data_IF_814416808833
#
_entry.id   IF_814416808833
#
_cell.length_a   1.000
_cell.length_b   1.000
_cell.length_c   1.000
_cell.angle_alpha   90.00
_cell.angle_beta   90.00
_cell.angle_gamma   90.00
#
_symmetry.space_group_name_H-M   'P 1'
#
loop_
_entity.id
_entity.type
_entity.pdbx_description
1 polymer ?
#
# COMPACT_ATOMS: atom_id res chain seq x y z
N UNK A 1 -26.08 -11.85 -15.66
CA UNK A 1 -26.84 -12.73 -14.49
C UNK A 1 -25.90 -13.03 -13.82
N UNK A 2 -24.58 -14.13 -13.76
CA UNK A 2 -23.70 -14.64 -12.22
C UNK A 2 -22.51 -13.44 -12.15
N UNK A 3 -22.56 -12.38 -13.07
CA UNK A 3 -21.42 -11.04 -13.51
C UNK A 3 -22.12 -10.35 -12.97
N UNK A 4 -23.34 -9.18 -13.33
CA UNK A 4 -24.32 -8.71 -12.63
C UNK A 4 -24.44 -8.67 -11.29
N UNK A 5 -24.67 -10.05 -11.06
CA UNK A 5 -25.13 -10.19 -9.67
C UNK A 5 -23.87 -9.47 -8.68
N UNK A 6 -22.57 -9.94 -9.22
CA UNK A 6 -21.30 -9.93 -8.59
C UNK A 6 -20.95 -8.36 -8.48
N UNK A 7 -21.59 -7.90 -9.60
CA UNK A 7 -20.91 -6.34 -9.84
C UNK A 7 -22.21 -5.35 -8.52
N UNK A 8 -23.14 -5.74 -8.77
CA UNK A 8 -24.30 -5.28 -7.45
C UNK A 8 -23.89 -5.36 -6.29
N UNK A 9 -23.49 -6.69 -5.88
CA UNK A 9 -23.17 -7.33 -4.39
C UNK A 9 -21.85 -6.18 -4.02
N UNK A 10 -20.64 -5.86 -4.93
CA UNK A 10 -19.48 -5.12 -4.61
C UNK A 10 -20.12 -3.73 -4.43
N UNK A 11 -21.01 -3.56 -5.29
CA UNK A 11 -21.37 -1.94 -5.49
C UNK A 11 -22.29 -1.48 -4.12
N UNK A 12 -23.06 -2.73 -3.49
CA UNK A 12 -24.10 -2.21 -2.35
C UNK A 12 -23.28 -2.68 -1.01
N UNK A 13 -22.29 -3.47 -1.19
CA UNK A 13 -21.17 -3.53 0.30
C UNK A 13 -20.23 -2.32 0.32
N UNK A 14 -20.01 -1.73 -1.03
CA UNK A 14 -19.26 -0.27 -1.31
C UNK A 14 -20.05 0.88 -0.16
N UNK A 15 -21.29 1.02 -0.62
CA UNK A 15 -22.41 2.06 -0.11
C UNK A 15 -22.75 1.91 1.83
N UNK A 16 -22.65 0.38 1.84
CA UNK A 16 -22.61 0.11 3.31
C UNK A 16 -21.77 0.59 3.73
N UNK A 17 -20.71 -0.19 3.22
CA UNK A 17 -19.44 0.51 4.36
C UNK A 17 -19.11 2.36 4.49
N UNK A 18 -19.63 2.69 3.81
CA UNK A 18 -19.74 4.30 3.66
C UNK A 18 -20.55 5.13 4.21
N UNK A 19 -21.52 4.12 4.55
CA UNK A 19 -22.16 4.55 5.38
C UNK A 19 -21.89 4.18 7.07
N UNK A 20 -21.60 3.21 7.35
CA UNK A 20 -20.88 2.99 8.57
C UNK A 20 -20.00 3.79 9.13
N UNK A 21 -18.80 4.14 7.38
CA UNK A 21 -17.75 5.57 7.66
C UNK A 21 -18.31 6.78 8.65
N UNK A 22 -19.43 6.99 7.65
CA UNK A 22 -20.04 8.55 8.10
C UNK A 22 -20.80 8.57 9.41
N UNK A 23 -21.43 7.37 9.90
CA UNK A 23 -21.83 6.93 11.39
C UNK A 23 -21.16 7.15 12.51
N UNK A 24 -19.60 7.06 12.31
CA UNK A 24 -18.48 7.03 13.23
C UNK A 24 -17.92 8.48 13.73
N UNK A 25 -19.22 8.77 14.47
CA UNK A 25 -18.48 10.26 14.98
C UNK A 25 -16.91 10.52 16.35
N UNK A 26 -16.64 11.85 16.18
CA UNK A 26 -15.30 11.86 16.91
C UNK A 26 -15.44 11.65 18.39
N UNK A 27 -15.93 11.35 19.12
CA UNK A 27 -16.06 11.13 20.45
C UNK A 27 -15.35 9.61 21.19
N UNK A 28 -14.22 8.84 20.81
CA UNK A 28 -13.78 8.27 21.61
C UNK A 28 -12.34 8.23 21.00
N UNK A 29 -11.64 9.12 22.37
CA UNK A 29 -10.22 8.78 21.86
C UNK A 29 -9.30 8.33 23.04
N UNK A 30 -10.05 7.94 24.18
CA UNK A 30 -9.05 6.80 25.61
C UNK A 30 -9.57 5.84 25.36
N UNK A 31 -10.51 5.03 25.00
CA UNK A 31 -10.97 2.94 25.18
C UNK A 31 -10.10 2.67 24.41
N UNK A 32 -10.06 3.29 22.66
CA UNK A 32 -9.88 2.35 21.82
C UNK A 32 -7.65 2.13 21.33
N UNK A 33 -7.17 2.24 21.85
CA UNK A 33 -5.94 2.07 22.67
C UNK A 33 -5.74 0.47 23.11
N UNK A 34 -6.45 -0.47 23.78
CA UNK A 34 -6.60 -1.29 24.28
C UNK A 34 -7.45 -2.52 23.04
N UNK A 35 -8.65 -1.83 22.24
CA UNK A 35 -9.22 -2.44 21.18
C UNK A 35 -8.46 -2.62 19.89
N UNK A 36 -7.76 -1.45 19.75
CA UNK A 36 -6.83 -1.60 18.30
C UNK A 36 -5.68 -2.67 18.72
N UNK A 37 -5.11 -2.38 20.01
CA UNK A 37 -3.55 -3.61 20.27
C UNK A 37 -4.50 -4.73 19.52
N UNK A 38 -5.76 -5.45 20.74
CA UNK A 38 -5.92 -6.64 20.39
C UNK A 38 -6.74 -6.76 19.11
N UNK A 39 -7.14 -5.50 18.27
CA UNK A 39 -7.28 -5.63 16.52
C UNK A 39 -6.08 -5.98 15.77
N UNK A 40 -5.01 -5.39 16.09
CA UNK A 40 -3.75 -5.79 15.78
C UNK A 40 -3.55 -7.02 15.99
N UNK A 41 -2.97 -7.53 16.67
CA UNK A 41 -3.12 -8.89 17.08
C UNK A 41 -3.90 -9.93 16.42
N UNK A 42 -5.31 -9.62 16.67
CA UNK A 42 -6.31 -10.38 15.87
C UNK A 42 -5.64 -10.28 14.41
N UNK A 43 -5.52 -9.56 13.77
CA UNK A 43 -5.37 -9.49 12.26
C UNK A 43 -4.01 -10.13 12.25
N UNK A 44 -2.56 -9.89 12.94
CA UNK A 44 -1.60 -10.56 12.59
C UNK A 44 -1.77 -11.95 12.39
N UNK A 45 -2.69 -12.74 13.75
CA UNK A 45 -3.07 -13.99 13.65
C UNK A 45 -3.74 -14.29 12.14
N UNK A 46 -4.47 -13.88 11.67
CA UNK A 46 -5.46 -14.09 10.79
C UNK A 46 -4.41 -14.04 9.25
N UNK A 47 -3.61 -12.82 9.30
CA UNK A 47 -2.61 -12.85 8.08
C UNK A 47 -1.77 -13.63 8.00
N UNK A 48 -1.33 -14.20 9.11
CA UNK A 48 -0.57 -15.33 9.22
C UNK A 48 -1.19 -16.85 8.76
N UNK A 49 -2.18 -17.04 9.09
CA UNK A 49 -3.59 -17.95 8.71
C UNK A 49 -3.63 -17.84 7.34
N UNK A 50 -4.06 -16.97 6.80
CA UNK A 50 -4.86 -16.50 5.24
C UNK A 50 -3.68 -17.36 4.41
N UNK A 51 -4.39 -18.26 4.29
CA UNK A 51 -4.24 -19.08 2.40
C UNK A 51 -4.61 -18.05 1.28
N UNK A 52 -3.73 -17.78 0.62
CA UNK A 52 -3.61 -17.29 -0.66
C UNK A 52 -4.97 -17.99 -1.48
N UNK A 53 -5.78 -17.32 -1.51
CA UNK A 53 -6.85 -18.04 -2.91
C UNK A 53 -6.19 -17.06 -4.11
N UNK A 54 -6.58 -17.88 -5.43
CA UNK A 54 -6.01 -17.52 -6.46
C UNK A 54 -6.12 -15.99 -7.13
N UNK A 55 -7.03 -15.22 -6.76
CA UNK A 55 -7.00 -13.74 -7.06
C UNK A 55 -7.01 -12.94 -6.36
N UNK A 56 -6.87 -13.02 -5.22
CA UNK A 56 -6.47 -12.14 -4.16
C UNK A 56 -5.16 -11.36 -3.93
N UNK A 57 -4.78 -10.18 -3.61
CA UNK A 57 -3.53 -9.52 -3.59
C UNK A 57 -3.20 -9.84 -1.71
N UNK A 58 -2.22 -10.57 -2.05
CA UNK A 58 -1.78 -11.01 -0.68
C UNK A 58 -0.37 -10.08 -0.43
N UNK A 59 -0.41 -9.38 0.89
CA UNK A 59 0.49 -8.56 1.19
C UNK A 59 1.37 -9.11 2.41
N UNK A 60 2.52 -9.73 2.23
CA UNK A 60 3.30 -10.55 3.20
C UNK A 60 3.07 -9.33 4.49
N UNK A 61 2.60 -10.18 5.51
CA UNK A 61 3.46 -9.41 6.69
C UNK A 61 5.17 -9.98 7.24
N UNK A 62 5.18 -8.93 7.28
CA UNK A 62 6.79 -8.91 7.80
C UNK A 62 6.78 -8.83 8.89
N UNK A 63 8.33 -8.73 9.72
CA UNK A 63 8.32 -8.82 10.83
C UNK A 63 7.58 -7.84 11.87
N UNK A 64 6.85 -7.98 12.77
CA UNK A 64 5.91 -7.20 13.94
C UNK A 64 6.79 -5.98 13.72
N UNK A 65 5.65 -5.08 14.07
CA UNK A 65 6.06 -3.83 13.96
C UNK A 65 5.89 -3.32 16.08
N UNK A 66 7.48 -2.70 16.13
CA UNK A 66 7.36 -2.15 17.75
C UNK A 66 6.25 -0.65 17.68
N UNK A 67 6.73 -0.20 19.08
CA UNK A 67 5.76 0.55 19.64
C UNK A 67 5.69 1.97 18.66
N UNK A 68 6.69 2.17 18.33
CA UNK A 68 7.03 3.26 17.61
C UNK A 68 6.91 3.16 15.89
N UNK A 69 6.26 3.64 14.93
CA UNK A 69 6.37 3.20 13.40
C UNK A 69 6.82 4.76 12.76
N UNK A 70 5.93 5.49 12.63
CA UNK A 70 6.30 7.00 11.97
C UNK A 70 5.95 7.98 13.26
N UNK A 71 7.16 8.37 13.78
CA UNK A 71 6.40 10.22 14.95
C UNK A 71 7.21 11.23 14.05
N UNK A 72 6.25 12.48 13.99
CA UNK A 72 7.00 13.20 13.33
C UNK A 72 6.37 14.43 13.75
N UNK A 73 7.21 15.19 14.33
CA UNK A 73 7.11 16.76 15.72
C UNK A 73 7.61 18.10 14.62
N UNK A 74 7.14 18.55 14.40
CA UNK A 74 7.16 20.16 13.88
C UNK A 74 7.28 20.29 12.43
N UNK A 75 7.45 19.19 11.88
CA UNK A 75 8.05 19.29 10.45
C UNK A 75 7.91 20.42 9.87
N UNK A 76 8.69 21.57 9.40
CA UNK A 76 9.09 22.03 8.04
C UNK A 76 9.30 21.80 6.86
N UNK A 77 9.17 21.89 6.05
CA UNK A 77 9.38 21.49 4.37
C UNK A 77 9.45 22.50 3.17
N UNK A 78 10.17 22.85 2.39
CA UNK A 78 9.72 23.39 1.16
C UNK A 78 10.91 23.42 0.43
N UNK A 79 10.91 23.77 -0.79
CA UNK A 79 11.83 23.73 -2.19
C UNK A 79 11.49 25.41 -2.39
N UNK A 80 13.21 26.17 -2.43
CA UNK A 80 13.66 27.19 -2.82
C UNK A 80 12.45 28.36 -1.76
N UNK A 81 11.48 29.13 -2.75
CA UNK A 81 11.12 29.74 -1.26
C UNK A 81 9.52 29.06 -0.81
N UNK A 82 9.47 28.42 -1.79
CA UNK A 82 7.56 28.13 -1.49
C UNK A 82 7.78 27.02 -0.42
N UNK A 83 7.13 27.15 1.00
CA UNK A 83 6.55 26.44 1.91
C UNK A 83 5.53 25.20 1.40
N UNK A 84 6.24 24.05 1.66
CA UNK A 84 5.44 22.81 1.18
C UNK A 84 4.46 21.88 2.57
N UNK A 85 5.33 21.71 3.55
CA UNK A 85 4.82 21.44 4.64
C UNK A 85 5.20 22.18 5.91
N UNK A 86 4.79 22.78 6.52
CA UNK A 86 4.56 24.19 7.94
C UNK A 86 3.87 23.27 8.88
N UNK A 87 5.48 22.80 10.11
CA UNK A 87 4.50 22.70 11.61
C UNK A 87 3.79 21.56 11.68
N UNK A 88 3.93 20.25 10.59
CA UNK A 88 3.39 19.39 10.84
C UNK A 88 3.74 18.79 11.75
N UNK A 89 2.32 17.60 12.69
CA UNK A 89 3.18 16.74 13.63
C UNK A 89 1.84 16.02 13.95
N UNK A 90 2.10 14.94 14.13
CA UNK A 90 1.18 13.66 14.05
C UNK A 90 2.24 11.99 14.23
N UNK A 91 1.66 11.20 14.68
CA UNK A 91 1.94 9.71 14.75
C UNK A 91 1.44 8.94 14.46
N UNK A 92 2.10 7.85 13.92
CA UNK A 92 1.29 6.76 12.88
C UNK A 92 1.81 5.35 14.00
N UNK A 93 0.55 5.19 14.99
CA UNK A 93 0.78 3.51 15.21
C UNK A 93 1.23 2.47 14.43
N UNK A 94 1.38 1.07 15.19
CA UNK A 94 1.22 -0.26 14.63
C UNK A 94 -0.36 0.03 14.29
N UNK A 95 -0.52 -1.11 12.99
CA UNK A 95 -2.02 -1.10 12.52
C UNK A 95 -2.66 0.23 11.66
N UNK A 96 -2.07 1.27 12.02
CA UNK A 96 -2.41 2.53 11.20
C UNK A 96 -2.40 2.39 9.86
N UNK A 97 -3.97 2.48 9.20
CA UNK A 97 -4.05 3.41 7.58
C UNK A 97 -4.47 4.45 7.86
N UNK A 98 -3.58 5.41 7.06
CA UNK A 98 -3.42 6.86 6.68
C UNK A 98 -3.85 7.13 5.97
N UNK A 99 -4.65 8.14 5.13
CA UNK A 99 -4.65 8.34 3.52
C UNK A 99 -4.64 9.95 3.73
N UNK A 100 -3.40 10.20 2.79
CA UNK A 100 -3.22 11.68 2.66
C UNK A 100 -3.89 12.61 1.38
N UNK A 101 -4.84 13.27 1.87
CA UNK A 101 -5.32 13.99 0.65
C UNK A 101 -4.64 15.50 0.20
N UNK A 102 -5.33 15.90 -0.76
CA UNK A 102 -4.44 17.17 -0.91
C UNK A 102 -4.58 17.56 -2.48
N UNK A 103 -4.10 18.85 -2.86
CA UNK A 103 -3.90 19.34 -4.37
C UNK A 103 -2.71 18.31 -4.88
N UNK A 104 -2.49 18.43 -6.53
CA UNK A 104 -1.30 18.34 -6.77
C UNK A 104 -0.10 19.81 -6.51
N UNK A 105 0.74 18.95 -6.30
CA UNK A 105 2.19 20.44 -5.66
C UNK A 105 1.92 20.28 -4.35
N UNK A 106 1.00 19.84 -3.38
CA UNK A 106 0.66 20.29 -1.71
C UNK A 106 2.15 19.65 -0.75
N UNK A 107 3.24 18.92 -1.65
CA UNK A 107 3.98 18.44 -0.85
C UNK A 107 3.99 16.52 -0.33
N UNK A 108 2.47 16.40 -1.04
CA UNK A 108 2.23 14.47 -0.56
C UNK A 108 3.13 13.93 -0.77
N UNK A 109 4.17 13.91 -2.47
CA UNK A 109 5.38 13.27 -2.53
C UNK A 109 6.49 13.41 -1.62
N UNK A 110 6.59 15.20 -1.45
CA UNK A 110 7.59 15.30 -0.80
C UNK A 110 7.83 14.64 1.12
N UNK A 111 6.22 14.54 1.66
CA UNK A 111 6.06 13.85 2.43
C UNK A 111 7.04 12.43 2.62
N UNK A 112 6.82 12.04 1.52
CA UNK A 112 7.20 10.44 0.95
C UNK A 112 8.58 10.31 1.24
N UNK A 113 9.09 11.30 0.99
CA UNK A 113 10.57 11.63 0.19
C UNK A 113 11.56 11.85 2.09
N UNK A 114 10.59 12.52 2.48
CA UNK A 114 11.21 12.58 3.98
C UNK A 114 11.27 11.34 4.47
N UNK A 115 9.94 10.96 4.14
CA UNK A 115 9.90 9.34 5.17
C UNK A 115 11.04 7.90 4.50
N UNK A 116 11.18 8.56 3.66
CA UNK A 116 12.50 7.62 2.70
C UNK A 116 13.48 7.92 2.97
N UNK A 117 14.11 9.01 3.91
CA UNK A 117 15.42 9.86 3.69
C UNK A 117 15.99 10.44 2.35
N UNK A 118 15.37 10.37 1.60
CA UNK A 118 15.55 11.13 0.01
C UNK A 118 15.67 12.96 0.40
N UNK A 119 15.05 13.15 1.01
CA UNK A 119 14.66 14.25 1.51
C UNK A 119 14.73 14.86 3.17
N UNK A 120 15.70 15.67 3.11
CA UNK A 120 16.05 16.20 4.88
C UNK A 120 14.80 16.94 5.36
N UNK A 121 13.98 16.88 6.38
CA UNK A 121 13.78 18.70 6.77
C UNK A 121 14.53 19.12 7.29
N UNK A 122 13.94 20.41 6.55
CA UNK A 122 14.45 21.96 7.01
C UNK A 122 14.07 22.07 8.39
N UNK A 123 13.07 21.86 9.15
CA UNK A 123 12.94 21.98 10.95
C UNK A 123 12.01 20.60 11.18
N UNK A 124 11.80 20.26 12.47
CA UNK A 124 11.36 19.44 12.82
C UNK A 124 12.02 18.05 12.65
N UNK A 125 11.58 17.03 13.15
CA UNK A 125 12.11 15.35 13.20
C UNK A 125 11.20 14.32 13.04
N UNK A 126 11.87 13.85 12.33
CA UNK A 126 10.88 12.83 11.51
C UNK A 126 11.90 11.26 12.17
N UNK A 127 10.99 10.59 12.81
CA UNK A 127 11.74 9.31 13.99
C UNK A 127 10.61 8.56 12.86
N UNK A 128 11.83 7.50 12.80
CA UNK A 128 10.83 6.27 11.98
C UNK A 128 11.53 4.86 13.18
N UNK A 129 10.43 3.66 13.49
CA UNK A 129 11.16 2.79 13.95
C UNK A 129 12.30 1.80 13.78
N UNK A 130 13.16 1.49 14.83
CA UNK A 130 13.93 0.79 14.42
C UNK A 130 13.31 -0.97 13.84
N UNK A 131 12.42 -1.00 14.32
CA UNK A 131 11.27 -2.22 13.52
C UNK A 131 10.90 -2.00 12.00
N UNK A 132 10.90 -0.68 11.10
CA UNK A 132 10.26 -0.57 9.60
C UNK A 132 11.21 -0.97 8.89
N UNK A 133 10.42 -1.55 8.51
CA UNK A 133 10.77 -2.03 6.99
C UNK A 133 10.05 -1.23 6.10
N UNK A 134 10.41 0.05 5.13
CA UNK A 134 9.35 1.12 4.17
C UNK A 134 9.44 0.21 2.61
N UNK A 135 7.97 -0.20 2.36
CA UNK A 135 7.69 -0.65 1.61
C UNK A 135 7.46 0.70 0.46
N UNK A 136 8.38 1.40 -0.04
CA UNK A 136 7.92 2.42 -0.97
C UNK A 136 8.89 2.05 -2.57
N UNK A 137 7.55 2.40 -3.20
CA UNK A 137 8.48 2.50 -4.74
C UNK A 137 8.41 4.32 -5.12
N UNK A 138 9.37 4.64 -5.82
CA UNK A 138 9.34 5.62 -6.48
C UNK A 138 9.14 5.62 -7.13
N UNK A 139 7.89 6.63 -7.86
CA UNK A 139 7.33 6.57 -9.32
C UNK A 139 8.39 6.44 -10.68
N UNK A 140 9.43 7.24 -10.15
CA UNK A 140 10.73 7.77 -10.79
C UNK A 140 11.71 6.44 -11.32
N UNK A 141 12.05 5.68 -10.41
CA UNK A 141 13.31 4.86 -10.03
C UNK A 141 13.36 3.57 -10.31
N UNK A 142 12.72 2.60 -9.99
CA UNK A 142 12.87 1.38 -10.49
C UNK A 142 12.58 1.31 -12.34
N UNK A 143 13.55 1.35 -13.10
CA UNK A 143 13.24 1.50 -14.29
C UNK A 143 12.73 0.00 -14.28
N UNK A 144 11.80 -0.16 -14.86
CA UNK A 144 11.79 -1.85 -15.45
C UNK A 144 12.25 -1.94 -16.17
N UNK A 145 12.59 -3.72 -16.38
CA UNK A 145 13.30 -3.51 -17.84
C UNK A 145 12.52 -3.89 -18.62
N UNK A 146 12.66 -2.84 -19.67
CA UNK A 146 11.65 -2.94 -21.64
C UNK A 146 11.79 -3.88 -21.70
N UNK A 147 12.79 -4.77 -21.79
CA UNK A 147 12.75 -5.81 -22.50
C UNK A 147 12.30 -7.01 -21.84
N UNK A 148 12.47 -7.43 -20.55
CA UNK A 148 11.28 -8.54 -19.65
C UNK A 148 10.10 -8.30 -20.38
N UNK A 149 9.48 -9.80 -20.14
CA UNK A 149 8.07 -10.12 -19.64
C UNK A 149 7.30 -9.03 -18.57
N UNK A 150 6.47 -8.89 -18.34
CA UNK A 150 5.31 -8.95 -17.02
C UNK A 150 5.84 -9.97 -16.48
N UNK A 151 5.65 -10.92 -16.57
CA UNK A 151 5.78 -12.37 -15.79
C UNK A 151 7.81 -12.47 -14.87
N UNK A 152 8.48 -12.21 -15.87
CA UNK A 152 10.01 -12.46 -15.23
C UNK A 152 10.25 -10.80 -15.02
N UNK A 153 9.62 -9.74 -14.98
CA UNK A 153 9.87 -8.87 -13.84
C UNK A 153 9.63 -8.50 -12.51
N UNK A 154 8.16 -9.23 -12.30
CA UNK A 154 7.39 -9.39 -10.92
C UNK A 154 8.16 -10.85 -10.39
N UNK A 155 8.16 -11.98 -11.35
CA UNK A 155 9.03 -13.09 -10.50
C UNK A 155 10.50 -13.16 -10.21
N UNK A 156 11.30 -12.37 -11.46
CA UNK A 156 12.12 -12.73 -11.42
C UNK A 156 12.95 -14.43 -12.13
N UNK A 157 11.97 -14.28 -12.82
CA UNK A 157 12.17 -15.69 -13.51
C UNK A 157 11.73 -17.23 -12.41
N UNK A 158 11.50 -17.43 -11.48
CA UNK A 158 10.61 -18.06 -10.83
C UNK A 158 9.73 -18.69 -10.78
N UNK A 159 9.35 -19.49 -10.95
CA UNK A 159 8.01 -20.48 -10.75
C UNK A 159 7.30 -20.13 -9.85
N UNK A 160 7.79 -20.37 -8.75
CA UNK A 160 7.13 -20.08 -6.94
C UNK A 160 7.71 -18.59 -6.57
N UNK A 161 6.75 -17.78 -6.07
CA UNK A 161 7.47 -16.45 -5.49
C UNK A 161 7.04 -16.29 -3.94
N UNK A 162 8.35 -16.67 -3.01
CA UNK A 162 8.09 -16.33 -1.37
C UNK A 162 7.24 -15.14 -1.19
N UNK A 163 6.27 -14.89 -0.88
CA UNK A 163 5.92 -13.88 0.15
C UNK A 163 5.42 -14.32 1.57
N UNK A 164 6.70 -13.53 2.11
CA UNK A 164 7.20 -14.26 3.87
C UNK A 164 6.94 -15.53 4.05
N UNK A 165 6.13 -16.28 4.77
CA UNK A 165 5.51 -17.94 5.31
C UNK A 165 5.52 -18.56 3.90
N UNK A 166 4.82 -17.27 3.42
CA UNK A 166 4.05 -18.51 1.88
C UNK A 166 4.60 -18.44 0.54
N UNK A 167 4.39 -19.63 0.10
CA UNK A 167 4.59 -19.95 -1.65
C UNK A 167 3.59 -19.93 -2.36
N UNK A 168 3.58 -19.18 -3.26
CA UNK A 168 2.84 -18.46 -4.46
C UNK A 168 3.21 -18.74 -5.50
N UNK A 169 2.15 -20.21 -6.81
CA UNK A 169 2.52 -19.86 -7.97
C UNK A 169 2.56 -18.58 -8.50
N UNK A 170 4.00 -18.09 -8.70
CA UNK A 170 4.27 -16.71 -9.63
C UNK A 170 3.29 -16.18 -10.88
N UNK A 171 2.56 -17.25 -11.50
CA UNK A 171 1.68 -17.18 -13.18
C UNK A 171 0.23 -16.72 -11.98
N UNK A 172 -0.08 -17.11 -10.37
CA UNK A 172 -1.04 -16.92 -9.96
C UNK A 172 -0.58 -15.42 -9.10
N UNK A 173 0.09 -15.08 -8.57
CA UNK A 173 0.48 -14.05 -8.46
C UNK A 173 0.24 -12.69 -9.38
N UNK A 174 0.81 -12.85 -10.56
CA UNK A 174 0.72 -11.87 -11.66
C UNK A 174 -0.65 -11.52 -12.16
N UNK A 175 -1.59 -12.80 -11.63
CA UNK A 175 -2.83 -12.79 -12.05
C UNK A 175 -3.82 -12.02 -10.86
N UNK A 176 -3.17 -11.80 -9.74
CA UNK A 176 -3.68 -11.16 -8.66
C UNK A 176 -3.81 -9.58 -9.15
N UNK A 177 -2.77 -9.36 -10.09
CA UNK A 177 -2.32 -7.85 -10.33
C UNK A 177 -3.55 -7.44 -11.82
N UNK A 178 -4.13 -8.60 -12.12
CA UNK A 178 -4.70 -8.67 -13.41
C UNK A 178 -3.78 -8.58 -14.51
N UNK A 179 -2.50 -9.49 -14.88
CA UNK A 179 -2.08 -9.78 -15.82
C UNK A 179 -2.83 -11.33 -15.83
N UNK A 180 -3.79 -11.90 -17.04
CA UNK A 180 -4.16 -13.01 -17.13
C UNK A 180 -3.06 -13.44 -18.85
N UNK A 181 -3.31 -15.05 -18.51
CA UNK A 181 -2.51 -15.95 -20.07
C UNK A 181 -1.44 -14.84 -20.22
N UNK A 182 -1.48 -14.65 -21.88
CA UNK A 182 -0.57 -14.11 -22.68
C UNK A 182 -0.21 -12.61 -21.88
N UNK A 183 -1.11 -11.85 -21.19
CA UNK A 183 -0.59 -10.74 -20.88
C UNK A 183 0.99 -10.56 -19.79
N UNK A 184 0.85 -11.82 -19.67
CA UNK A 184 2.32 -12.40 -18.95
C UNK A 184 3.51 -12.28 -19.93
N UNK A 185 3.26 -12.35 -21.08
CA UNK A 185 4.39 -12.59 -22.27
C UNK A 185 4.78 -11.28 -22.44
N UNK A 186 3.45 -10.79 -22.64
CA UNK A 186 3.92 -9.22 -22.92
C UNK A 186 5.38 -8.49 -22.34
N UNK A 187 6.12 -7.38 -23.37
CA UNK A 187 7.71 -6.80 -22.60
C UNK A 187 6.86 -5.59 -22.14
N UNK A 188 7.51 -5.63 -20.92
CA UNK A 188 7.23 -4.13 -20.10
C UNK A 188 7.51 -3.11 -20.81
N UNK A 189 7.98 -3.09 -21.51
CA UNK A 189 8.21 -1.63 -23.34
C UNK A 189 6.62 -1.74 -23.60
N UNK A 190 6.41 -2.49 -23.88
CA UNK A 190 4.65 -2.51 -24.25
C UNK A 190 3.57 -2.25 -23.65
N UNK A 191 3.50 -1.69 -22.16
CA UNK A 191 2.68 -1.42 -21.55
C UNK A 191 2.43 0.02 -21.02
N UNK A 192 0.99 -0.04 -21.27
CA UNK A 192 0.33 1.52 -20.79
C UNK A 192 1.08 1.75 -19.73
N UNK A 193 0.77 3.47 -19.31
CA UNK A 193 1.23 3.62 -18.05
C UNK A 193 0.42 3.26 -16.55
N UNK A 194 -0.73 2.90 -16.67
CA UNK A 194 -2.02 1.89 -15.87
C UNK A 194 -1.12 0.45 -15.46
N UNK A 195 -0.89 -0.46 -16.64
CA UNK A 195 -0.35 -1.10 -16.51
C UNK A 195 1.30 -1.53 -16.26
N UNK A 196 1.90 -0.58 -16.31
CA UNK A 196 3.37 -0.66 -15.55
C UNK A 196 2.92 -0.24 -14.40
N UNK A 197 2.15 0.40 -13.76
CA UNK A 197 1.71 1.02 -12.41
C UNK A 197 1.77 -0.33 -11.73
N UNK A 198 0.56 -1.06 -12.26
CA UNK A 198 0.73 -2.55 -11.71
C UNK A 198 1.54 -3.67 -11.53
N UNK A 199 2.21 -3.66 -12.07
CA UNK A 199 3.53 -4.28 -12.54
C UNK A 199 4.62 -3.38 -11.14
N UNK A 200 4.71 -2.32 -11.12
CA UNK A 200 5.40 -1.52 -9.88
C UNK A 200 4.93 -1.94 -8.54
N UNK A 201 3.34 -2.36 -8.67
CA UNK A 201 2.87 -2.01 -6.98
C UNK A 201 3.07 -3.69 -6.89
N UNK A 202 2.86 -4.93 -7.99
CA UNK A 202 3.39 -6.27 -7.98
C UNK A 202 4.65 -6.24 -7.05
N UNK A 203 5.73 -5.77 -7.93
CA UNK A 203 6.75 -5.65 -7.50
C UNK A 203 7.43 -5.22 -5.59
N UNK A 204 6.48 -4.20 -5.57
CA UNK A 204 6.83 -3.17 -4.21
C UNK A 204 6.05 -4.65 -3.23
N UNK A 205 5.17 -4.84 -3.68
CA UNK A 205 4.11 -5.69 -2.77
C UNK A 205 5.25 -7.27 -2.29
N UNK A 206 5.56 -7.44 -3.11
CA UNK A 206 6.74 -8.95 -3.57
C UNK A 206 7.75 -8.91 -2.48
N UNK A 207 8.52 -7.69 -2.68
CA UNK A 207 9.93 -7.16 -1.76
C UNK A 207 9.30 -7.02 -0.35
N UNK A 208 8.11 -6.53 0.11
CA UNK A 208 7.41 -6.92 1.31
C UNK A 208 8.06 -5.42 2.12
N UNK A 209 7.10 -5.21 3.43
CA UNK A 209 7.32 -4.09 4.08
C UNK A 209 6.31 -4.84 5.56
N UNK A 210 6.84 -3.44 6.63
CA UNK A 210 5.84 -3.25 7.52
C UNK A 210 5.29 -2.18 7.66
N UNK A 211 5.61 -1.14 6.79
CA UNK A 211 5.07 0.10 6.32
C UNK A 211 5.15 0.42 4.96
N UNK A 212 3.42 0.12 4.58
CA UNK A 212 3.74 0.60 3.23
C UNK A 212 3.52 2.19 2.95
N UNK A 213 4.08 2.80 1.72
CA UNK A 213 4.09 4.21 1.26
C UNK A 213 3.46 3.83 -0.09
N UNK A 214 1.77 4.46 -0.40
CA UNK A 214 1.63 4.03 -1.29
C UNK A 214 1.18 5.66 -2.05
N UNK A 215 1.53 5.98 -2.88
CA UNK A 215 1.91 7.38 -4.09
C UNK A 215 0.76 7.22 -5.17
N UNK A 216 -0.29 7.88 -4.91
CA UNK A 216 -1.73 7.54 -5.71
C UNK A 216 -1.67 6.60 -6.35
N UNK A 217 -2.17 5.42 -6.04
CA UNK A 217 -2.08 4.33 -6.40
C UNK A 217 -3.41 3.88 -7.57
N UNK A 218 -4.46 4.74 -6.97
CA UNK A 218 -5.47 5.13 -7.49
C UNK A 218 -5.85 5.81 -9.22
N UNK A 219 -5.19 6.25 -9.62
CA UNK A 219 -4.97 6.98 -10.57
C UNK A 219 -4.82 5.97 -11.92
N UNK A 220 -4.30 5.16 -11.49
CA UNK A 220 -3.73 3.94 -12.74
C UNK A 220 -4.23 2.07 -12.86
N UNK A 221 -5.09 1.98 -11.51
CA UNK A 221 -5.80 0.77 -11.44
C UNK A 221 -6.93 0.78 -11.54
N UNK A 222 -7.83 -0.05 -12.22
CA UNK A 222 -8.92 -0.50 -12.61
C UNK A 222 -9.41 -0.60 -11.25
N UNK A 223 -11.16 -0.40 -11.57
CA UNK A 223 -12.35 -0.81 -10.45
C UNK A 223 -11.64 -2.57 -9.47
N UNK A 224 -11.54 -3.36 -10.09
CA UNK A 224 -11.28 -5.03 -9.72
C UNK A 224 -9.80 -4.97 -9.02
N UNK A 225 -8.46 -3.70 -9.40
CA UNK A 225 -7.40 -4.62 -9.22
C UNK A 225 -7.57 -2.93 -7.50
N UNK A 226 -8.46 -2.26 -8.10
CA UNK A 226 -8.62 -1.06 -6.78
C UNK A 226 -9.54 -1.71 -5.70
N UNK A 227 -10.85 -2.35 -6.13
CA UNK A 227 -11.08 -3.24 -4.56
C UNK A 227 -9.77 -4.25 -4.28
N UNK A 228 -9.38 -4.89 -4.91
CA UNK A 228 -8.36 -6.46 -4.28
C UNK A 228 -6.96 -5.85 -3.90
N UNK A 229 -6.95 -4.46 -4.16
CA UNK A 229 -6.05 -3.79 -2.92
C UNK A 229 -6.52 -3.40 -1.98
N UNK A 230 -7.96 -2.59 -2.06
CA UNK A 230 -8.53 -2.49 -0.78
C UNK A 230 -8.53 -3.39 0.58
N UNK A 231 -9.11 -5.00 -0.19
CA UNK A 231 -9.26 -5.58 0.95
C UNK A 231 -7.93 -6.35 1.31
N UNK A 232 -6.73 -6.04 0.35
CA UNK A 232 -5.98 -6.93 0.64
C UNK A 232 -4.91 -5.73 2.15
N UNK A 233 -5.10 -4.23 1.56
CA UNK A 233 -4.59 -3.50 3.33
C UNK A 233 -5.67 -3.49 4.28
N UNK A 234 -7.03 -4.02 3.99
CA UNK A 234 -7.79 -3.71 5.51
C UNK A 234 -7.15 -4.94 6.13
N UNK A 235 -6.85 -6.42 5.56
CA UNK A 235 -6.29 -7.59 5.98
C UNK A 235 -4.72 -7.51 6.59
N UNK A 236 -3.97 -6.51 6.04
CA UNK A 236 -2.42 -6.12 6.21
C UNK A 236 -2.48 -6.10 7.84
N UNK A 237 -1.58 -6.32 8.27
CA UNK A 237 -0.92 -6.43 9.79
C UNK A 237 -0.01 -5.66 9.96
N UNK A 238 0.14 -4.93 8.91
CA UNK A 238 1.24 -4.25 9.18
C UNK A 238 0.53 -2.09 9.11
N UNK A 239 1.61 -1.10 8.85
CA UNK A 239 1.01 0.20 8.41
C UNK A 239 1.00 0.71 6.83
N UNK A 240 -0.10 0.95 6.73
CA UNK A 240 -0.08 1.73 5.27
C UNK A 240 -0.32 3.17 5.57
N UNK A 241 0.57 4.27 4.63
CA UNK A 241 0.11 5.73 4.39
C UNK A 241 -0.06 5.65 2.46
N UNK A 242 -1.36 6.02 2.53
CA UNK A 242 -1.93 6.00 1.13
C UNK A 242 -1.90 7.85 0.77
N UNK A 243 -1.34 8.27 0.11
CA UNK A 243 -1.47 9.33 -0.71
C UNK A 243 -3.15 9.21 -2.23
N UNK A 244 -3.84 9.77 -2.03
CA UNK A 244 -4.84 9.67 -2.76
C UNK A 244 -5.75 11.35 -3.03
N UNK A 245 -6.00 11.48 -4.09
CA UNK A 245 -6.87 12.48 -4.83
C UNK A 245 -8.32 12.19 -4.09
#
# INVERSE_FOLDING_TARGET
LIQEGREDDARQKSIWREREWIQSSPKARQTKSKARIKAYEELVEQSQNRKPTDTQIVIPSSERLGNVVIEVEGLNKGFGDELLIENLSFRLPPGGIVGVIGPNGAGKTTLFKTFTGQEKPDAGTVRIGETVKLGYVDQSRDALDANKTVWEEISGGAEVIKLGKHEINSRAYCSSFNFRGGDQQQKVGNLSGGQRNRVHLAKMLKGGGNVLLLDEPTNDLDTETLGALEDALEAYAGCAVIISH
#
